data_IF_236858065779
#
_entry.id   IF_236858065779
#
_cell.length_a   1.000
_cell.length_b   1.000
_cell.length_c   1.000
_cell.angle_alpha   90.00
_cell.angle_beta   90.00
_cell.angle_gamma   90.00
#
_symmetry.space_group_name_H-M   'P 1'
#
loop_
_entity.id
_entity.type
_entity.pdbx_description
1 polymer ?
#
# COMPACT_ATOMS: atom_id res chain seq x y z
N UNK A 1 6.33 -4.09 -15.05
CA UNK A 1 5.01 -4.13 -14.91
C UNK A 1 4.70 -3.00 -13.54
N UNK A 2 3.78 -2.11 -13.69
CA UNK A 2 3.38 -1.15 -12.36
C UNK A 2 2.20 -2.04 -11.65
N UNK A 3 2.25 -1.92 -10.15
CA UNK A 3 1.31 -2.42 -9.25
C UNK A 3 1.23 -1.63 -8.22
N UNK A 4 -0.63 -1.20 -8.36
CA UNK A 4 -1.25 0.18 -8.10
C UNK A 4 -1.87 -0.50 -6.61
N UNK A 5 -1.67 0.32 -5.88
CA UNK A 5 -3.03 0.37 -4.20
C UNK A 5 -4.41 -0.13 -5.46
N UNK A 6 -5.04 -1.01 -5.21
CA UNK A 6 -6.67 -0.85 -5.38
C UNK A 6 -7.53 0.29 -5.31
N UNK A 7 -7.77 0.65 -4.34
CA UNK A 7 -8.00 2.13 -4.01
C UNK A 7 -8.09 3.64 -4.85
N UNK A 8 -6.53 3.28 -5.14
CA UNK A 8 -6.29 4.60 -5.94
C UNK A 8 -6.79 4.46 -7.43
N UNK A 9 -7.23 2.87 -7.84
CA UNK A 9 -7.83 2.69 -9.01
C UNK A 9 -9.31 3.00 -9.48
N UNK A 10 -9.53 3.75 -8.02
CA UNK A 10 -11.61 3.61 -7.93
C UNK A 10 -12.09 2.12 -7.39
N UNK A 11 -10.98 1.04 -6.48
CA UNK A 11 -12.18 0.07 -6.42
C UNK A 11 -12.38 0.62 -4.68
N UNK A 12 -13.73 0.48 -5.10
CA UNK A 12 -14.61 0.48 -2.66
C UNK A 12 -13.66 -0.41 -2.18
N UNK A 13 -12.60 -0.50 -1.56
CA UNK A 13 -11.79 -1.37 -1.17
C UNK A 13 -11.50 -0.45 0.04
N UNK A 14 -10.97 0.40 0.47
CA UNK A 14 -10.75 1.08 1.61
C UNK A 14 -11.89 0.64 3.13
N UNK A 15 -11.42 1.06 4.14
CA UNK A 15 -12.04 0.24 5.94
C UNK A 15 -13.42 0.69 5.78
N UNK A 16 -13.99 1.68 5.05
CA UNK A 16 -14.95 2.51 5.02
C UNK A 16 -16.07 2.65 3.74
N UNK A 17 -15.83 1.22 2.77
CA UNK A 17 -16.52 1.01 1.74
C UNK A 17 -16.20 2.11 0.89
N UNK A 18 -15.55 2.92 0.59
CA UNK A 18 -15.09 3.82 -0.13
C UNK A 18 -13.51 3.63 -1.48
N UNK A 19 -13.31 4.42 -2.06
CA UNK A 19 -11.94 4.54 -2.76
C UNK A 19 -11.62 5.74 -2.03
N UNK A 20 -10.28 5.93 -3.32
CA UNK A 20 -9.14 7.14 -3.22
C UNK A 20 -9.08 7.48 -4.62
N UNK A 21 -9.40 7.09 -5.40
CA UNK A 21 -9.26 7.17 -6.90
C UNK A 21 -8.42 8.39 -7.01
N UNK A 22 -7.25 7.94 -7.97
CA UNK A 22 -6.04 8.67 -8.99
C UNK A 22 -7.00 8.70 -10.33
N UNK A 23 -7.21 9.53 -10.93
CA UNK A 23 -7.12 9.45 -12.26
C UNK A 23 -5.84 9.00 -13.29
N UNK A 24 -4.95 9.49 -13.03
CA UNK A 24 -3.89 9.31 -13.34
C UNK A 24 -3.69 7.07 -13.34
N UNK A 25 -3.40 6.96 -12.01
CA UNK A 25 -3.40 5.54 -11.90
C UNK A 25 -4.72 4.77 -12.50
N UNK A 26 -5.74 5.11 -12.35
CA UNK A 26 -6.78 4.43 -13.15
C UNK A 26 -6.74 4.64 -14.57
N UNK A 27 -6.33 5.58 -15.27
CA UNK A 27 -5.77 5.53 -16.84
C UNK A 27 -4.56 4.03 -17.16
N UNK A 28 -3.65 4.17 -16.01
CA UNK A 28 -2.88 3.34 -16.21
C UNK A 28 -3.15 1.50 -16.26
N UNK A 29 -4.17 1.37 -15.33
CA UNK A 29 -4.74 0.67 -15.57
C UNK A 29 -6.17 0.22 -16.49
N UNK A 30 -6.71 0.85 -17.14
CA UNK A 30 -7.45 1.33 -18.39
C UNK A 30 -6.54 0.34 -19.47
N UNK A 31 -5.39 1.10 -19.81
CA UNK A 31 -4.20 1.29 -20.42
C UNK A 31 -3.71 0.20 -20.33
N UNK A 32 -3.69 -1.10 -19.21
CA UNK A 32 -2.71 -2.61 -19.01
C UNK A 32 -1.50 -2.27 -18.93
N UNK A 33 -1.25 -1.39 -18.52
CA UNK A 33 0.15 -0.98 -17.27
C UNK A 33 0.35 -0.82 -16.57
N UNK A 34 -0.96 -1.00 -15.37
CA UNK A 34 -0.83 -1.35 -14.27
C UNK A 34 -1.67 -2.62 -13.55
N UNK A 35 -1.49 -3.40 -12.93
CA UNK A 35 -2.39 -4.11 -11.89
C UNK A 35 -2.34 -3.45 -10.47
N UNK A 36 -3.60 -4.32 -9.99
CA UNK A 36 -4.34 -3.34 -9.08
C UNK A 36 -3.90 -4.35 -7.81
N UNK A 37 -3.72 -4.05 -6.53
CA UNK A 37 -3.92 -4.69 -5.36
C UNK A 37 -4.22 -4.16 -3.60
N UNK A 38 -5.13 -4.80 -3.18
CA UNK A 38 -5.10 -4.35 -2.22
C UNK A 38 -4.69 -5.35 -0.73
N UNK A 39 -3.27 -5.10 -0.34
CA UNK A 39 -2.87 -5.72 0.54
C UNK A 39 -3.90 -6.50 1.92
N UNK A 40 -4.59 -5.70 2.35
CA UNK A 40 -5.91 -5.72 3.65
C UNK A 40 -6.73 -6.88 3.17
N UNK A 41 -7.64 -6.56 1.77
CA UNK A 41 -8.33 -7.53 1.27
C UNK A 41 -7.60 -8.87 1.25
N UNK A 42 -6.48 -9.05 0.47
CA UNK A 42 -5.61 -10.17 0.25
C UNK A 42 -5.24 -10.95 1.91
N UNK A 43 -5.17 -10.23 2.31
CA UNK A 43 -4.74 -10.91 4.13
C UNK A 43 -5.93 -11.43 4.85
N UNK A 44 -7.28 -11.62 4.03
CA UNK A 44 -8.54 -11.79 4.57
C UNK A 44 -9.40 -10.82 5.20
N UNK A 45 -9.28 -9.45 5.26
CA UNK A 45 -10.17 -8.61 5.33
C UNK A 45 -11.72 -8.58 5.16
N UNK A 46 -12.44 -8.17 5.28
CA UNK A 46 -13.92 -7.43 4.61
C UNK A 46 -14.05 -5.87 4.09
N UNK A 47 -14.39 -5.74 3.56
CA UNK A 47 -15.43 -4.03 3.02
C UNK A 47 -16.74 -4.39 3.50
N UNK A 48 -16.56 -3.11 4.77
CA UNK A 48 -16.07 -2.24 5.11
C UNK A 48 -15.39 -3.18 5.94
N UNK A 49 -14.47 -2.51 6.94
CA UNK A 49 -14.03 -3.19 8.12
C UNK A 49 -13.56 -1.90 9.03
N UNK A 50 -13.28 -1.92 10.53
CA UNK A 50 -12.73 -1.41 11.23
C UNK A 50 -11.29 -0.20 10.51
N UNK A 51 -10.94 0.77 11.07
CA UNK A 51 -9.77 1.30 11.10
C UNK A 51 -9.03 0.14 11.98
N UNK A 52 -7.54 0.36 11.28
CA UNK A 52 -6.27 0.26 12.19
C UNK A 52 -5.31 1.08 12.36
N UNK A 53 -4.45 1.21 13.04
CA UNK A 53 -3.12 2.05 13.15
C UNK A 53 -2.05 0.72 13.41
N UNK A 54 -0.33 1.21 12.83
CA UNK A 54 0.35 1.03 13.73
C UNK A 54 1.03 1.60 15.19
N UNK A 55 1.12 0.42 16.09
CA UNK A 55 1.19 1.00 17.55
C UNK A 55 2.76 0.43 18.12
N UNK A 56 3.38 1.20 18.27
CA UNK A 56 5.18 0.91 18.80
C UNK A 56 6.00 1.23 17.80
N UNK A 57 5.77 1.84 16.66
CA UNK A 57 6.98 1.89 15.55
C UNK A 57 5.88 2.13 13.81
N UNK A 58 6.50 1.55 12.63
CA UNK A 58 6.14 1.38 11.97
C UNK A 58 6.10 -0.53 10.85
N UNK A 59 5.99 -0.13 9.84
CA UNK A 59 5.92 -1.33 9.01
C UNK A 59 6.92 -2.04 9.59
N UNK A 60 8.18 -1.66 9.60
CA UNK A 60 9.82 -2.54 9.64
C UNK A 60 9.31 -3.70 11.28
N UNK A 61 9.06 -2.75 12.29
CA UNK A 61 8.85 -3.19 13.30
C UNK A 61 7.75 -4.04 13.52
N UNK A 62 6.65 -4.21 12.72
CA UNK A 62 5.45 -4.76 12.73
C UNK A 62 6.47 -6.74 12.05
N UNK A 63 7.32 -6.01 11.17
CA UNK A 63 7.47 -7.20 10.70
C UNK A 63 8.82 -7.98 11.60
N UNK A 64 9.41 -7.25 12.33
CA UNK A 64 10.29 -7.80 13.09
C UNK A 64 9.84 -8.19 14.39
N UNK A 65 8.43 -7.77 15.02
CA UNK A 65 7.68 -8.16 16.17
C UNK A 65 7.83 -7.45 17.29
N UNK A 66 8.28 -5.93 16.93
CA UNK A 66 8.65 -4.94 17.92
C UNK A 66 6.81 -4.55 18.13
N UNK A 67 6.40 -4.47 16.92
CA UNK A 67 4.87 -3.58 16.80
C UNK A 67 4.22 -4.04 16.33
N UNK A 68 2.92 -3.61 16.76
CA UNK A 68 1.00 -3.87 15.94
C UNK A 68 0.82 -3.61 15.31
N UNK A 69 -0.62 -4.00 14.53
CA UNK A 69 -1.36 -3.41 14.05
C UNK A 69 -2.87 -3.56 14.95
N UNK A 70 -3.49 -2.49 15.23
CA UNK A 70 -4.60 -2.32 16.21
C UNK A 70 -5.67 -2.11 15.63
N UNK A 71 -6.92 -2.67 15.28
CA UNK A 71 -7.60 -2.24 15.15
C UNK A 71 -8.34 -0.99 16.24
N UNK A 72 -9.26 -0.20 16.17
CA UNK A 72 -9.93 0.83 16.68
C UNK A 72 -10.63 0.24 18.12
N UNK A 73 -11.27 -0.94 18.00
CA UNK A 73 -11.87 -1.75 19.25
C UNK A 73 -11.01 -2.22 19.97
N UNK A 74 -9.42 -2.08 19.67
CA UNK A 74 -8.36 -3.19 20.46
C UNK A 74 -8.30 -4.18 20.25
N UNK A 75 -8.94 -4.65 18.98
CA UNK A 75 -8.41 -6.06 18.69
C UNK A 75 -7.04 -6.04 17.65
N UNK A 76 -6.16 -7.15 18.01
CA UNK A 76 -5.31 -7.05 17.12
C UNK A 76 -5.05 -7.83 16.18
N UNK A 77 -5.12 -6.90 14.51
CA UNK A 77 -4.77 -7.59 13.38
C UNK A 77 -3.71 -7.71 12.44
N UNK A 78 -2.07 -8.37 13.33
CA UNK A 78 -1.11 -7.72 12.69
C UNK A 78 -0.67 -8.90 11.77
N UNK A 79 -1.36 -10.10 12.09
CA UNK A 79 -0.98 -11.36 11.50
C UNK A 79 -1.79 -11.20 10.04
N UNK A 80 -2.77 -10.74 9.72
CA UNK A 80 -3.64 -10.26 9.00
C UNK A 80 -3.00 -9.38 7.57
N UNK A 81 -2.05 -8.10 8.50
CA UNK A 81 -1.59 -7.20 7.74
C UNK A 81 -0.42 -7.95 7.11
N UNK A 82 0.34 -9.05 8.18
CA UNK A 82 2.03 -9.33 7.25
C UNK A 82 1.41 -10.24 6.31
N UNK A 83 0.34 -11.35 6.69
CA UNK A 83 -0.35 -12.26 5.28
C UNK A 83 -0.71 -11.49 4.10
N UNK A 84 -1.31 -10.29 4.03
CA UNK A 84 -1.47 -9.23 3.46
C UNK A 84 -0.69 -8.77 2.50
N UNK A 85 0.79 -8.24 3.04
CA UNK A 85 2.08 -7.65 2.50
C UNK A 85 2.48 -9.21 2.00
N UNK A 86 2.98 -10.25 2.32
CA UNK A 86 3.00 -11.55 1.77
C UNK A 86 2.46 -11.57 0.56
N UNK A 87 1.01 -11.88 0.10
CA UNK A 87 0.46 -12.08 -0.75
C UNK A 87 0.58 -11.11 -2.24
N UNK A 88 0.68 -9.46 -1.43
CA UNK A 88 0.99 -8.35 -2.03
C UNK A 88 2.56 -8.71 -3.09
N UNK A 89 3.62 -9.55 -2.28
CA UNK A 89 4.98 -9.49 -2.88
C UNK A 89 4.30 -10.41 -3.55
N UNK A 90 3.86 -11.67 -3.55
CA UNK A 90 4.05 -13.00 -4.05
C UNK A 90 3.43 -12.55 -5.88
N UNK A 91 2.16 -11.13 -5.47
CA UNK A 91 1.88 -10.74 -6.93
C UNK A 91 2.47 -9.66 -7.84
N UNK A 92 4.44 -8.76 -6.63
CA UNK A 92 5.02 -8.00 -7.23
C UNK A 92 6.07 -9.07 -8.39
N UNK A 93 6.22 -9.94 -7.42
CA UNK A 93 7.46 -11.37 -8.05
C UNK A 93 6.39 -11.63 -9.28
N UNK A 94 5.51 -12.83 -9.38
CA UNK A 94 4.24 -13.18 -10.56
C UNK A 94 4.70 -12.00 -11.57
N UNK A 95 4.86 -10.97 -11.43
CA UNK A 95 3.88 -10.01 -12.75
C UNK A 95 5.38 -9.44 -12.56
N UNK A 96 6.47 -9.84 -12.41
CA UNK A 96 8.03 -8.80 -12.73
C UNK A 96 7.81 -7.31 -12.06
N UNK A 97 7.13 -6.87 -11.18
CA UNK A 97 6.51 -5.48 -10.95
C UNK A 97 8.29 -4.57 -11.02
N UNK A 98 7.70 -3.28 -11.66
CA UNK A 98 9.38 -2.79 -11.85
C UNK A 98 9.24 -1.31 -11.14
N UNK A 99 7.63 -1.06 -10.60
CA UNK A 99 7.17 0.41 -10.00
C UNK A 99 6.03 -0.31 -8.92
N UNK A 100 5.56 0.15 -7.52
CA UNK A 100 4.70 0.01 -7.01
C UNK A 100 4.20 1.32 -6.27
N UNK A 101 3.18 1.73 -6.15
CA UNK A 101 2.39 2.52 -5.92
C UNK A 101 1.07 2.29 -4.90
N UNK A 102 1.80 2.90 -4.15
CA UNK A 102 0.80 2.84 -3.01
C UNK A 102 -0.01 3.57 -2.21
N UNK A 103 -1.32 3.55 -1.81
CA UNK A 103 -1.84 4.68 -1.30
C UNK A 103 -1.23 5.07 0.16
N UNK A 104 -0.97 6.24 0.12
CA UNK A 104 -0.37 6.96 1.60
C UNK A 104 -0.99 6.97 2.82
N UNK A 105 -0.39 7.21 3.89
CA UNK A 105 -0.77 7.19 5.42
C UNK A 105 -1.49 5.41 5.86
N UNK A 106 -1.72 4.92 4.79
CA UNK A 106 -2.25 3.70 5.21
C UNK A 106 -1.07 2.58 6.05
N UNK A 107 -1.74 1.91 7.50
CA UNK A 107 -1.20 1.25 8.32
C UNK A 107 -0.75 0.00 7.43
N UNK A 108 -0.88 -0.18 6.05
CA UNK A 108 -0.45 -1.03 5.33
C UNK A 108 0.59 -0.59 4.31
N UNK A 109 -0.45 0.30 3.25
CA UNK A 109 0.23 0.77 2.26
C UNK A 109 1.20 2.32 2.21
N UNK A 110 1.41 3.05 3.44
CA UNK A 110 1.63 4.38 3.68
C UNK A 110 3.14 4.36 3.14
N UNK A 111 3.80 4.90 2.65
CA UNK A 111 5.37 4.84 1.96
C UNK A 111 6.44 5.93 3.04
N UNK A 112 6.02 6.70 3.10
CA UNK A 112 6.20 8.40 4.12
C UNK A 112 5.61 8.76 5.30
N UNK A 113 4.21 8.58 5.39
CA UNK A 113 3.83 9.16 6.44
C UNK A 113 2.54 7.54 6.81
N UNK A 114 2.55 7.57 8.50
CA UNK A 114 1.43 6.67 8.96
C UNK A 114 1.03 7.45 9.97
N UNK A 115 -0.64 7.13 10.29
CA UNK A 115 -1.10 7.28 11.40
C UNK A 115 -0.09 7.18 12.84
N UNK A 116 -0.75 8.01 14.02
CA UNK A 116 0.57 7.52 15.38
C UNK A 116 0.17 6.44 16.44
N UNK A 117 -0.86 6.07 15.65
CA UNK A 117 -1.64 4.94 16.84
C UNK A 117 -2.49 5.36 18.03
N UNK A 118 -2.63 6.28 18.10
CA UNK A 118 -3.15 7.14 18.97
C UNK A 118 -4.84 7.44 18.59
N UNK A 119 -5.02 6.74 17.22
CA UNK A 119 -6.01 7.15 16.53
C UNK A 119 -6.94 8.66 17.31
N UNK A 120 -6.11 9.66 16.99
CA UNK A 120 -6.18 11.03 17.16
C UNK A 120 -5.80 11.76 15.37
N UNK A 121 -6.42 10.95 14.62
CA UNK A 121 -5.86 11.56 13.38
C UNK A 121 -4.64 11.92 13.21
N UNK A 122 -3.59 11.75 14.09
CA UNK A 122 -2.06 12.33 14.00
C UNK A 122 -1.53 11.28 12.99
N UNK A 123 -0.54 12.52 12.09
CA UNK A 123 0.50 11.37 11.47
C UNK A 123 2.14 11.62 12.06
N UNK A 124 2.63 10.86 11.73
CA UNK A 124 3.62 10.81 11.67
C UNK A 124 4.97 9.98 10.67
N UNK A 125 6.22 10.23 10.37
CA UNK A 125 7.05 9.53 9.94
C UNK A 125 7.15 7.96 9.95
N UNK A 126 6.86 7.18 8.85
CA UNK A 126 6.79 6.01 8.80
C UNK A 126 6.05 5.46 7.54
N UNK A 127 5.72 3.84 7.60
CA UNK A 127 5.62 3.06 6.26
C UNK A 127 4.75 2.08 6.91
N UNK A 128 3.88 1.72 6.22
CA UNK A 128 3.21 0.49 5.90
C UNK A 128 3.69 -0.27 6.11
N UNK A 129 3.18 -2.09 6.64
CA UNK A 129 3.46 -2.95 6.35
C UNK A 129 4.15 -4.00 5.23
N UNK A 130 3.20 -3.66 4.08
CA UNK A 130 3.35 -4.01 2.46
C UNK A 130 4.54 -3.12 2.29
N UNK A 131 4.48 -1.54 2.46
CA UNK A 131 5.92 -0.85 1.89
C UNK A 131 7.07 -1.29 2.67
N UNK A 132 7.19 -1.78 4.24
CA UNK A 132 7.96 -2.29 4.46
C UNK A 132 8.54 -3.56 3.75
N UNK A 133 8.03 -4.33 3.68
CA UNK A 133 8.09 -6.01 3.20
C UNK A 133 8.69 -5.79 1.88
N UNK A 134 8.08 -4.97 0.72
CA UNK A 134 8.53 -5.20 -0.61
C UNK A 134 9.82 -4.57 -0.46
N UNK A 135 9.78 -3.30 -0.39
CA UNK A 135 11.50 -2.54 0.36
C UNK A 135 12.58 -3.12 0.24
N UNK A 136 12.62 -3.62 1.45
CA UNK A 136 13.15 -5.01 1.86
C UNK A 136 13.40 -6.19 0.98
N UNK A 137 12.69 -6.50 -0.03
CA UNK A 137 12.82 -7.37 -1.02
C UNK A 137 13.51 -6.58 -2.25
N UNK A 138 13.71 -5.30 -2.03
CA UNK A 138 14.40 -4.21 -3.17
C UNK A 138 13.58 -3.68 -4.20
N UNK A 139 11.89 -3.93 -3.90
CA UNK A 139 11.44 -3.13 -4.66
C UNK A 139 11.15 -1.75 -4.38
N UNK A 140 11.01 -0.70 -5.67
CA UNK A 140 10.97 0.63 -5.55
C UNK A 140 9.81 0.80 -4.97
N UNK A 141 9.37 1.12 -4.10
CA UNK A 141 8.04 1.23 -3.94
C UNK A 141 7.36 3.40 -3.08
N UNK A 142 6.48 3.63 -3.93
CA UNK A 142 5.93 5.23 -3.97
C UNK A 142 5.02 5.15 -3.42
N UNK A 143 4.65 6.78 -2.74
CA UNK A 143 3.05 7.06 -2.96
C UNK A 143 2.41 7.84 -4.26
N UNK A 144 1.43 7.43 -4.34
CA UNK A 144 0.52 8.34 -5.21
C UNK A 144 0.97 10.02 -5.85
N UNK A 145 1.47 10.34 -4.55
CA UNK A 145 2.28 11.70 -5.10
C UNK A 145 3.79 11.85 -5.07
N UNK A 146 3.66 11.03 -5.56
CA UNK A 146 5.44 10.73 -6.27
C UNK A 146 5.04 9.76 -7.90
N UNK A 147 4.12 9.89 -8.22
CA UNK A 147 3.82 8.77 -9.55
C UNK A 147 4.21 9.89 -10.86
N UNK A 148 4.62 11.11 -10.85
CA UNK A 148 4.49 12.26 -11.80
C UNK A 148 6.03 12.47 -11.91
N UNK A 149 6.71 11.83 -10.83
CA UNK A 149 8.20 12.52 -10.76
C UNK A 149 9.23 11.21 -11.23
N UNK A 150 8.29 10.43 -10.77
CA UNK A 150 8.97 8.59 -10.78
C UNK A 150 8.78 8.60 -12.47
N UNK A 151 7.45 9.05 -13.29
CA UNK A 151 7.15 8.82 -14.18
C UNK A 151 8.16 9.63 -15.50
N UNK A 152 8.15 10.71 -15.07
CA UNK A 152 9.91 11.54 -15.47
C UNK A 152 10.73 10.99 -15.97
N UNK A 153 11.22 10.02 -14.86
CA UNK A 153 12.38 9.32 -14.89
C UNK A 153 13.03 8.17 -15.78
N UNK A 154 14.60 8.87 -16.31
CA UNK A 154 14.46 7.88 -17.72
C UNK A 154 14.22 6.56 -17.22
N UNK A 155 14.51 5.96 -16.36
CA UNK A 155 14.62 4.33 -15.87
C UNK A 155 13.18 4.28 -15.99
N UNK A 156 12.03 4.14 -15.81
CA UNK A 156 10.51 4.02 -15.71
C UNK A 156 10.03 4.80 -16.83
N UNK A 157 10.26 6.07 -17.82
CA UNK A 157 9.80 6.18 -19.23
C UNK A 157 9.28 5.20 -19.91
N UNK A 158 9.68 4.54 -19.88
CA UNK A 158 9.20 2.92 -21.21
C UNK A 158 7.79 2.59 -20.57
N UNK A 159 7.62 2.56 -18.93
CA UNK A 159 6.31 1.85 -18.51
C UNK A 159 5.12 3.29 -18.93
N UNK A 160 5.50 4.17 -18.92
CA UNK A 160 4.49 5.55 -19.40
C UNK A 160 4.48 5.23 -20.55
N UNK A 161 5.34 5.38 -21.41
CA UNK A 161 4.99 5.65 -23.00
C UNK A 161 3.90 5.28 -23.24
N UNK A 162 3.34 5.60 -24.70
CA UNK A 162 2.14 5.20 -25.43
C UNK A 162 2.90 4.35 -26.51
N UNK A 163 2.33 2.75 -26.34
CA UNK A 163 2.18 2.28 -27.11
C UNK A 163 1.53 2.12 -28.78
#
# INVERSE_FOLDING_TARGET
>A
MIIVSSCLAGLKVRYNATDSLDTHIQLLVEAKKAVTVCPELLGGFSTPREPAEIIGGNGDDVLSGSARVIEWSGRDVTEMYIKGAYQALRTAQKLGALLIVLKENSPSCGSAMIYNGEFANVKQAGYGVTTALLRREGYTVISEYELSVYAAQPEYSALFAER
#
